data_IF_866146000844
#
_entry.id   IF_866146000844
#
_cell.length_a   1.000
_cell.length_b   1.000
_cell.length_c   1.000
_cell.angle_alpha   90.00
_cell.angle_beta   90.00
_cell.angle_gamma   90.00
#
_symmetry.space_group_name_H-M   'P 1'
#
loop_
_entity.id
_entity.type
_entity.pdbx_description
1 polymer ?
#
# COMPACT_ATOMS: atom_id res chain seq x y z
N UNK A 1 3.82 -30.88 -9.64
CA UNK A 1 4.89 -29.26 -9.17
C UNK A 1 3.83 -28.47 -8.28
N UNK A 2 4.64 -28.94 -6.79
CA UNK A 2 4.41 -29.42 -5.57
C UNK A 2 3.78 -27.65 -5.15
N UNK A 3 4.83 -26.29 -5.49
CA UNK A 3 5.02 -24.93 -5.49
C UNK A 3 3.28 -24.05 -5.89
N UNK A 4 3.05 -24.53 -6.61
CA UNK A 4 1.71 -24.12 -7.64
C UNK A 4 0.53 -24.37 -6.80
N UNK A 5 0.36 -25.65 -6.58
CA UNK A 5 -0.88 -26.34 -5.86
C UNK A 5 -0.75 -25.69 -4.18
N UNK A 6 0.37 -25.45 -3.73
CA UNK A 6 0.95 -24.96 -2.75
C UNK A 6 0.01 -23.75 -2.35
N UNK A 7 0.52 -22.73 -3.41
CA UNK A 7 -0.26 -21.54 -3.58
C UNK A 7 -1.16 -21.24 -3.80
N UNK A 8 -2.10 -21.76 -4.31
CA UNK A 8 -3.44 -22.20 -4.94
C UNK A 8 -4.02 -22.32 -3.46
N UNK A 9 -3.65 -23.12 -2.81
CA UNK A 9 -4.75 -23.73 -1.32
C UNK A 9 -4.07 -22.48 -0.27
N UNK A 10 -3.35 -22.26 -0.18
CA UNK A 10 -3.65 -21.11 0.40
C UNK A 10 -4.31 -19.75 0.15
N UNK A 11 -4.43 -19.58 -1.22
CA UNK A 11 -5.02 -18.12 -1.76
C UNK A 11 -6.78 -19.00 -1.48
N UNK A 12 -7.42 -19.69 -2.14
CA UNK A 12 -8.45 -20.60 -1.42
C UNK A 12 -8.71 -20.43 -0.07
N UNK A 13 -8.16 -20.53 1.02
CA UNK A 13 -7.91 -20.87 2.20
C UNK A 13 -7.92 -19.41 2.73
N UNK A 14 -7.41 -18.39 2.26
CA UNK A 14 -7.68 -16.52 2.52
C UNK A 14 -8.55 -16.31 2.17
N UNK A 15 -9.56 -16.27 0.71
CA UNK A 15 -10.80 -16.17 0.51
C UNK A 15 -11.71 -16.74 1.20
N UNK A 16 -11.62 -17.81 1.79
CA UNK A 16 -12.67 -18.30 2.77
C UNK A 16 -12.38 -17.32 4.04
N UNK A 17 -11.43 -17.38 4.48
CA UNK A 17 -10.92 -16.60 5.66
C UNK A 17 -11.74 -14.87 5.57
N UNK A 18 -11.02 -14.11 5.02
CA UNK A 18 -10.90 -12.72 4.41
C UNK A 18 -12.84 -12.51 3.80
N UNK A 19 -13.32 -13.17 3.39
CA UNK A 19 -14.96 -13.16 3.13
C UNK A 19 -15.88 -13.93 4.02
N UNK A 20 -17.35 -12.92 4.07
CA UNK A 20 -18.41 -13.85 4.65
C UNK A 20 -19.12 -14.70 4.30
N UNK A 21 -19.72 -15.66 4.65
CA UNK A 21 -19.77 -17.26 3.93
C UNK A 21 -20.71 -16.66 3.09
N UNK A 22 -20.02 -17.59 2.04
CA UNK A 22 -20.41 -17.51 0.32
C UNK A 22 -20.49 -19.01 -0.03
N UNK A 23 -21.41 -19.13 -0.84
CA UNK A 23 -21.85 -20.72 -1.43
C UNK A 23 -20.77 -20.98 -2.87
N UNK A 24 -20.76 -19.82 -3.58
CA UNK A 24 -19.79 -20.09 -4.74
C UNK A 24 -19.00 -18.65 -5.19
N UNK A 25 -17.68 -18.64 -5.81
CA UNK A 25 -16.82 -17.83 -5.96
C UNK A 25 -16.65 -17.95 -7.64
N UNK A 26 -16.22 -16.87 -8.32
CA UNK A 26 -16.03 -16.44 -9.77
C UNK A 26 -14.72 -17.25 -9.46
N UNK A 27 -13.88 -17.67 -10.86
CA UNK A 27 -12.59 -17.83 -11.18
C UNK A 27 -11.66 -16.34 -11.10
N UNK A 28 -10.41 -16.40 -10.59
CA UNK A 28 -9.62 -15.13 -11.16
C UNK A 28 -10.03 -14.44 -12.07
N UNK A 29 -10.06 -13.19 -11.88
CA UNK A 29 -10.28 -11.87 -12.39
C UNK A 29 -9.18 -11.20 -12.41
N UNK A 30 -8.48 -10.24 -13.15
CA UNK A 30 -7.47 -9.20 -12.96
C UNK A 30 -8.17 -7.95 -13.76
N UNK A 31 -8.45 -7.06 -12.47
CA UNK A 31 -8.22 -5.37 -12.15
C UNK A 31 -7.59 -4.38 -11.75
N UNK A 32 -7.58 -3.60 -12.67
CA UNK A 32 -6.41 -2.83 -11.95
C UNK A 32 -4.99 -3.17 -11.53
N UNK A 33 -4.82 -4.32 -12.18
CA UNK A 33 -3.63 -4.93 -12.43
C UNK A 33 -3.47 -6.21 -11.07
N UNK A 34 -4.74 -6.57 -10.06
CA UNK A 34 -4.88 -6.89 -9.27
C UNK A 34 -5.79 -7.99 -9.63
N UNK A 35 -5.97 -9.52 -8.71
CA UNK A 35 -6.61 -10.25 -8.99
C UNK A 35 -7.58 -10.33 -7.79
N UNK A 36 -8.95 -10.52 -8.60
CA UNK A 36 -10.13 -10.60 -7.50
C UNK A 36 -11.17 -11.86 -7.81
N UNK A 37 -11.31 -11.83 -6.79
CA UNK A 37 -12.50 -13.12 -6.56
C UNK A 37 -13.88 -12.52 -6.14
N UNK A 38 -15.04 -12.75 -6.69
CA UNK A 38 -16.21 -12.03 -6.53
C UNK A 38 -17.12 -13.47 -5.60
N UNK A 39 -17.60 -13.70 -4.68
CA UNK A 39 -18.44 -14.59 -3.84
C UNK A 39 -20.08 -13.95 -3.66
N UNK A 40 -20.45 -15.35 -4.22
CA UNK A 40 -22.11 -15.72 -3.81
C UNK A 40 -22.80 -16.23 -2.85
N UNK A 41 -23.68 -15.58 -2.44
CA UNK A 41 -24.55 -16.75 -2.21
C UNK A 41 -25.07 -17.82 -2.59
N UNK A 42 -25.79 -18.75 -2.24
CA UNK A 42 -26.86 -19.68 -2.64
C UNK A 42 -28.00 -19.15 -3.60
N UNK A 43 -28.61 -18.40 -3.48
CA UNK A 43 -29.21 -17.26 -4.59
C UNK A 43 -28.84 -16.58 -5.80
N UNK A 44 -27.34 -16.17 -5.62
CA UNK A 44 -26.61 -15.69 -6.74
C UNK A 44 -26.33 -14.12 -6.63
N UNK A 45 -26.93 -14.07 -5.42
CA UNK A 45 -26.07 -12.57 -4.39
C UNK A 45 -24.81 -12.58 -4.35
N UNK A 46 -24.22 -11.29 -4.82
CA UNK A 46 -22.51 -10.68 -4.46
C UNK A 46 -22.84 -10.41 -2.83
N UNK A 47 -21.87 -11.12 -2.36
CA UNK A 47 -21.79 -11.45 -0.49
C UNK A 47 -20.30 -10.54 -0.46
N UNK A 48 -19.24 -10.78 -1.45
CA UNK A 48 -18.55 -10.10 -1.63
C UNK A 48 -16.88 -10.01 -2.18
N UNK A 49 -16.35 -9.61 -2.83
CA UNK A 49 -15.33 -9.82 -3.02
C UNK A 49 -13.48 -9.77 -2.26
N UNK A 50 -13.04 -10.57 -2.53
CA UNK A 50 -11.67 -10.72 -2.33
C UNK A 50 -10.80 -10.21 -3.42
N UNK A 51 -9.50 -9.76 -2.73
CA UNK A 51 -8.77 -8.53 -3.61
C UNK A 51 -7.36 -9.34 -3.17
N UNK A 52 -6.13 -9.78 -3.89
CA UNK A 52 -5.10 -9.85 -3.45
C UNK A 52 -3.92 -9.33 -4.43
N UNK A 53 -3.27 -8.36 -3.22
CA UNK A 53 -2.54 -7.35 -3.38
C UNK A 53 -1.30 -7.38 -3.35
N UNK A 54 -0.15 -6.95 -4.27
CA UNK A 54 1.24 -6.96 -3.89
C UNK A 54 2.32 -5.46 -3.74
N UNK A 55 2.58 -5.34 -2.60
CA UNK A 55 3.36 -4.16 -2.36
C UNK A 55 4.85 -4.59 -2.06
N UNK A 56 5.26 -3.52 -2.31
CA UNK A 56 7.26 -3.42 -1.73
C UNK A 56 7.27 -3.20 -0.15
N UNK A 57 7.92 -3.83 0.27
CA UNK A 57 7.71 -3.54 2.03
C UNK A 57 9.32 -3.36 2.20
N UNK A 58 9.17 -3.35 3.51
CA UNK A 58 10.85 -2.62 4.24
C UNK A 58 11.65 -4.02 3.74
N UNK A 59 11.20 -5.23 3.84
CA UNK A 59 12.30 -5.97 4.16
C UNK A 59 11.80 -7.17 2.66
N UNK A 60 11.18 -6.84 1.75
CA UNK A 60 10.59 -7.35 0.05
C UNK A 60 9.15 -7.27 -0.06
N UNK A 61 8.98 -8.22 -0.83
CA UNK A 61 7.18 -8.51 -1.33
C UNK A 61 6.63 -8.30 -0.30
N UNK A 62 5.52 -8.03 -0.10
CA UNK A 62 4.04 -8.16 0.96
C UNK A 62 3.18 -8.12 -0.12
N UNK A 63 2.38 -9.74 -0.02
CA UNK A 63 1.22 -10.14 -0.88
C UNK A 63 0.00 -10.51 0.02
N UNK A 64 -0.64 -9.58 0.08
CA UNK A 64 -2.18 -9.24 1.00
C UNK A 64 -3.25 -9.73 0.38
N UNK A 65 -4.27 -11.08 1.12
CA UNK A 65 -5.66 -10.72 0.20
C UNK A 65 -6.54 -10.22 1.46
N UNK A 66 -7.17 -9.24 0.99
CA UNK A 66 -8.07 -8.65 1.89
C UNK A 66 -9.43 -8.96 1.43
N UNK A 67 -10.43 -8.82 1.97
CA UNK A 67 -12.03 -9.19 1.60
C UNK A 67 -12.77 -7.59 2.27
N UNK A 68 -13.96 -7.08 1.02
CA UNK A 68 -14.96 -6.81 1.32
C UNK A 68 -16.04 -6.88 1.16
N UNK A 69 -17.18 -6.85 1.73
CA UNK A 69 -18.68 -7.08 1.99
C UNK A 69 -19.12 -6.72 0.86
N UNK A 70 -20.18 -6.43 0.52
CA UNK A 70 -21.32 -5.90 -0.46
C UNK A 70 -21.48 -4.57 -0.45
N UNK A 71 -21.07 -4.07 0.87
CA UNK A 71 -20.96 -2.53 0.73
C UNK A 71 -19.54 -1.83 0.65
N UNK A 72 -18.44 -2.64 0.65
CA UNK A 72 -17.10 -2.35 0.63
C UNK A 72 -16.90 -2.15 2.01
N UNK A 73 -16.96 -2.91 2.86
CA UNK A 73 -16.49 -2.72 4.28
C UNK A 73 -15.09 -3.88 4.49
N UNK A 74 -14.49 -3.53 4.65
CA UNK A 74 -13.76 -4.73 5.02
C UNK A 74 -13.89 -5.51 6.31
N UNK A 75 -14.06 -7.15 5.82
CA UNK A 75 -14.55 -8.17 6.44
C UNK A 75 -13.16 -8.56 7.33
N UNK A 76 -12.28 -8.57 6.49
CA UNK A 76 -10.71 -9.21 7.28
C UNK A 76 -9.73 -9.06 5.92
N UNK A 77 -8.67 -9.39 6.49
CA UNK A 77 -7.27 -9.86 5.88
C UNK A 77 -6.49 -10.83 5.96
N UNK A 78 -5.74 -11.25 4.99
CA UNK A 78 -4.72 -12.28 4.97
C UNK A 78 -3.44 -12.64 4.45
N UNK A 79 -2.40 -12.01 5.32
CA UNK A 79 -1.00 -12.08 4.59
C UNK A 79 -0.75 -13.52 3.88
N UNK A 80 -0.70 -13.69 2.67
CA UNK A 80 0.47 -14.75 1.62
C UNK A 80 1.03 -14.90 1.97
N UNK A 81 2.26 -13.73 1.38
CA UNK A 81 3.47 -14.29 1.54
C UNK A 81 4.02 -12.56 2.07
N UNK A 82 5.04 -12.82 2.95
CA UNK A 82 6.18 -11.63 3.12
C UNK A 82 7.53 -12.15 3.24
N UNK A 83 8.26 -10.28 3.37
CA UNK A 83 9.88 -11.18 3.19
C UNK A 83 10.29 -9.95 4.82
N UNK A 84 8.63 -9.86 5.33
CA UNK A 84 9.35 -8.53 6.71
C UNK A 84 10.30 -9.50 7.66
N UNK A 85 10.78 -8.26 8.11
CA UNK A 85 11.61 -8.90 9.76
C UNK A 85 10.82 -9.79 10.17
N UNK A 86 11.36 -10.47 11.22
CA UNK A 86 10.93 -11.13 11.85
C UNK A 86 10.84 -10.68 13.55
N UNK A 87 9.42 -10.38 14.52
CA UNK A 87 9.41 -9.87 14.86
C UNK A 87 9.30 -8.48 15.20
N UNK A 88 9.09 -7.53 14.22
CA UNK A 88 9.13 -6.68 13.93
C UNK A 88 7.91 -6.19 12.24
N UNK A 89 8.13 -6.31 11.13
CA UNK A 89 7.19 -6.34 10.23
C UNK A 89 6.81 -7.57 10.15
N UNK A 90 6.57 -8.95 10.37
CA UNK A 90 5.69 -9.72 10.24
C UNK A 90 4.95 -10.03 11.14
N UNK A 91 4.65 -8.54 12.47
CA UNK A 91 3.44 -8.16 13.07
C UNK A 91 2.41 -8.00 12.45
N UNK A 92 2.37 -7.32 11.06
CA UNK A 92 1.45 -7.03 10.15
C UNK A 92 0.10 -8.38 10.17
N UNK A 93 1.01 -9.93 10.38
CA UNK A 93 -0.18 -10.68 9.88
C UNK A 93 -1.36 -10.67 11.34
N UNK A 94 -1.32 -9.88 12.45
CA UNK A 94 -2.25 -9.61 12.92
C UNK A 94 -2.79 -8.21 13.75
N UNK A 95 -1.45 -7.65 13.88
CA UNK A 95 -1.31 -6.20 14.06
C UNK A 95 -2.81 -5.19 13.85
N UNK A 96 -2.74 -5.08 12.65
CA UNK A 96 -4.09 -4.76 12.14
C UNK A 96 -6.04 -5.44 12.35
N UNK A 97 -5.45 -6.09 13.13
CA UNK A 97 -6.87 -6.88 13.61
C UNK A 97 -7.09 -6.94 15.24
N UNK A 98 -5.93 -6.93 16.08
CA UNK A 98 -5.87 -6.88 17.57
C UNK A 98 -5.27 -5.68 18.48
N UNK A 99 -4.51 -4.80 17.45
CA UNK A 99 -3.50 -3.35 17.89
C UNK A 99 -4.79 -2.20 17.45
N UNK A 100 -4.70 -2.56 16.23
CA UNK A 100 -5.33 -1.43 15.34
C UNK A 100 -5.67 -2.03 14.33
N UNK A 101 -7.36 -2.28 15.07
CA UNK A 101 -8.26 -2.99 13.67
C UNK A 101 -8.90 -2.17 12.59
N UNK A 102 -8.41 -2.62 11.30
CA UNK A 102 -8.91 -2.47 10.34
C UNK A 102 -10.24 -2.60 9.72
N UNK A 103 -10.55 -3.55 10.30
CA UNK A 103 -12.30 -4.65 9.63
C UNK A 103 -13.45 -3.51 10.71
N UNK A 104 -14.02 -3.80 9.45
CA UNK A 104 -15.29 -2.86 9.57
C UNK A 104 -15.22 -1.35 9.11
N UNK A 105 -13.44 -1.01 8.70
CA UNK A 105 -13.94 -0.12 8.24
C UNK A 105 -13.87 0.26 6.19
N UNK A 106 -14.90 1.35 6.02
CA UNK A 106 -15.45 1.23 4.96
C UNK A 106 -15.34 2.43 4.45
N UNK A 107 -15.72 2.75 3.36
CA UNK A 107 -15.72 4.21 2.23
C UNK A 107 -15.57 5.76 3.41
N UNK A 108 -16.07 5.57 4.45
CA UNK A 108 -15.96 6.80 5.70
C UNK A 108 -14.36 6.97 6.02
N UNK A 109 -14.20 5.99 6.03
CA UNK A 109 -12.42 5.93 6.56
C UNK A 109 -11.57 5.68 5.69
N UNK A 110 -11.71 5.30 4.17
CA UNK A 110 -10.76 5.32 3.57
C UNK A 110 -10.53 6.75 2.83
N UNK A 111 -9.04 7.16 2.38
CA UNK A 111 -7.59 6.00 2.59
C UNK A 111 -7.32 5.56 4.12
N UNK A 112 -7.11 4.50 4.37
CA UNK A 112 -6.35 4.32 5.77
C UNK A 112 -4.70 4.79 6.01
N UNK A 113 -5.09 5.65 7.34
CA UNK A 113 -2.98 6.17 7.33
C UNK A 113 -3.03 6.07 8.60
N UNK A 114 -1.78 5.53 8.79
CA UNK A 114 -1.02 5.23 10.31
C UNK A 114 -1.40 6.96 10.63
N UNK A 115 -1.38 6.93 12.13
CA UNK A 115 -1.19 8.12 13.09
C UNK A 115 -0.29 9.19 12.73
N UNK A 116 0.93 8.38 12.73
CA UNK A 116 2.04 9.43 12.32
C UNK A 116 2.02 10.64 10.67
N UNK A 117 0.99 9.98 9.84
CA UNK A 117 0.59 10.87 8.45
C UNK A 117 -0.95 11.14 8.64
N UNK A 118 -1.54 11.62 10.16
CA UNK A 118 -2.49 12.46 10.19
C UNK A 118 -3.74 11.09 10.35
N UNK A 119 -3.28 9.77 10.15
CA UNK A 119 -4.72 9.06 10.37
C UNK A 119 -5.19 8.38 11.05
N UNK A 120 -5.82 7.52 11.82
CA UNK A 120 -6.57 6.95 12.89
C UNK A 120 -5.18 5.78 13.22
N UNK A 121 -4.50 5.02 12.55
CA UNK A 121 -4.18 3.60 13.05
C UNK A 121 -2.91 3.57 13.24
N UNK A 122 -2.39 2.88 14.71
CA UNK A 122 -1.08 2.75 14.95
C UNK A 122 -0.30 1.80 14.12
N UNK A 123 0.83 3.00 13.64
CA UNK A 123 2.08 1.65 13.19
C UNK A 123 2.88 0.92 14.02
N UNK A 124 3.27 -0.09 13.62
CA UNK A 124 3.78 -0.93 14.05
C UNK A 124 5.23 -0.68 14.78
N UNK A 125 5.71 -0.63 16.10
CA UNK A 125 6.85 0.13 16.91
C UNK A 125 7.95 -0.50 16.04
N UNK A 126 8.51 -0.12 14.97
CA UNK A 126 9.94 0.34 14.42
C UNK A 126 9.59 -0.45 13.11
N UNK A 127 8.67 -0.88 12.97
CA UNK A 127 8.08 -1.40 11.02
C UNK A 127 7.05 -0.56 10.72
N UNK A 128 7.40 1.12 10.94
CA UNK A 128 6.74 2.07 10.50
C UNK A 128 6.48 2.32 8.41
N UNK A 129 7.39 1.32 8.16
CA UNK A 129 7.67 1.52 6.47
C UNK A 129 6.57 0.39 6.37
N UNK A 130 6.56 -0.66 6.89
CA UNK A 130 5.92 -2.05 6.60
C UNK A 130 4.56 -1.53 7.02
N UNK A 131 4.24 -0.79 7.97
CA UNK A 131 2.96 -0.43 7.89
C UNK A 131 2.20 0.43 7.35
N UNK A 132 3.02 1.20 6.69
CA UNK A 132 2.49 1.77 5.60
C UNK A 132 2.34 1.18 4.30
N UNK A 133 3.20 0.19 3.75
CA UNK A 133 3.30 -0.43 3.02
C UNK A 133 1.88 -1.38 2.69
N UNK A 134 1.64 -1.96 3.91
CA UNK A 134 0.47 -2.36 4.67
C UNK A 134 -1.18 -1.72 4.34
N UNK A 135 -1.27 -0.62 4.63
CA UNK A 135 -2.54 0.19 4.59
C UNK A 135 -2.62 0.58 3.37
N UNK A 136 -1.15 0.89 2.30
CA UNK A 136 -1.59 1.33 1.00
C UNK A 136 -1.80 0.17 0.21
N UNK A 137 -1.34 -0.99 0.49
CA UNK A 137 -2.41 -2.08 -0.22
C UNK A 137 -3.97 -2.56 0.31
N UNK A 138 -3.85 -2.16 1.07
CA UNK A 138 -5.73 -2.42 1.28
C UNK A 138 -6.43 -0.41 0.50
N UNK A 139 -5.66 0.29 0.68
CA UNK A 139 -6.09 1.33 0.39
C UNK A 139 -6.43 1.19 -1.59
N UNK A 140 -5.16 0.14 -2.01
CA UNK A 140 -5.32 0.23 -3.43
C UNK A 140 -6.27 -0.75 -4.19
N UNK A 141 -6.36 -2.24 -2.77
CA UNK A 141 -7.69 -2.76 -3.02
C UNK A 141 -8.68 -2.07 -2.91
N UNK A 142 -9.25 -1.47 -2.30
CA UNK A 142 -10.72 -0.50 -1.97
C UNK A 142 -10.66 -0.10 -3.43
N UNK A 143 -9.75 1.13 -4.32
CA UNK A 143 -10.30 1.61 -5.59
C UNK A 143 -9.63 0.59 -6.54
N UNK A 144 -9.94 -1.03 -6.44
CA UNK A 144 -10.17 -2.15 -7.22
C UNK A 144 -11.78 -2.09 -6.64
N UNK A 145 -11.91 -2.77 -5.56
CA UNK A 145 -12.81 -3.06 -5.50
C UNK A 145 -13.95 -1.95 -5.95
N UNK A 146 -14.32 -1.01 -6.36
CA UNK A 146 -14.76 0.04 -6.59
C UNK A 146 -14.88 0.30 -8.04
N UNK A 147 -13.91 0.10 -8.71
CA UNK A 147 -13.58 -0.39 -9.97
C UNK A 147 -14.32 -1.99 -10.46
N UNK A 148 -14.26 -2.57 -9.64
CA UNK A 148 -14.92 -3.77 -9.91
C UNK A 148 -16.72 -4.35 -9.59
N UNK A 149 -16.95 -2.92 -8.79
CA UNK A 149 -18.25 -2.35 -8.92
C UNK A 149 -18.96 -1.49 -9.74
N UNK A 150 -17.74 -1.02 -10.83
CA UNK A 150 -18.28 0.13 -11.89
C UNK A 150 -18.70 1.73 -11.18
N UNK A 151 -18.31 1.53 -9.95
CA UNK A 151 -17.94 2.66 -8.92
C UNK A 151 -16.27 3.39 -9.97
N UNK A 152 -16.69 4.95 -9.19
CA UNK A 152 -15.77 5.72 -9.45
C UNK A 152 -14.82 5.87 -7.94
N UNK A 153 -13.65 5.55 -8.15
CA UNK A 153 -12.31 5.07 -7.33
C UNK A 153 -12.14 6.96 -6.63
N UNK A 154 -12.68 6.60 -5.01
CA UNK A 154 -12.84 7.84 -4.55
C UNK A 154 -11.45 8.11 -3.42
N UNK A 155 -10.19 7.16 -3.89
CA UNK A 155 -9.19 6.96 -2.95
C UNK A 155 -8.22 7.30 -4.06
N UNK A 156 -7.23 8.05 -4.19
CA UNK A 156 -6.17 8.18 -4.58
C UNK A 156 -5.57 7.39 -3.73
N UNK A 157 -5.14 6.16 -4.18
CA UNK A 157 -4.30 4.91 -3.45
C UNK A 157 -2.66 5.79 -3.32
N UNK A 158 -2.07 6.15 -2.65
CA UNK A 158 -1.19 6.63 -2.16
C UNK A 158 0.15 6.13 -2.33
N UNK A 159 0.80 6.77 -3.50
CA UNK A 159 1.81 5.75 -4.15
C UNK A 159 3.58 5.79 -3.21
N UNK A 160 3.47 5.25 -2.25
CA UNK A 160 4.79 4.78 -1.41
C UNK A 160 5.16 5.56 -0.91
N UNK A 161 6.68 5.10 0.12
CA UNK A 161 7.60 5.77 0.54
C UNK A 161 8.41 7.18 0.26
N UNK A 162 7.70 7.09 -1.00
CA UNK A 162 8.58 8.23 -1.61
C UNK A 162 8.36 9.34 -2.51
N UNK A 163 6.82 8.97 -2.42
CA UNK A 163 6.32 10.80 -3.15
C UNK A 163 5.98 11.46 -2.07
N UNK A 164 6.67 12.94 -1.58
CA UNK A 164 6.45 13.77 -1.37
C UNK A 164 5.14 14.25 -1.43
N UNK A 165 4.42 14.75 -0.53
CA UNK A 165 2.98 14.67 -0.45
C UNK A 165 2.87 16.05 -1.53
N UNK A 166 1.90 16.00 -2.16
CA UNK A 166 1.53 16.98 -3.48
C UNK A 166 1.12 18.80 -2.84
N UNK A 167 1.06 18.58 -1.84
CA UNK A 167 0.64 19.55 -0.60
C UNK A 167 1.87 19.93 -0.24
N UNK A 168 3.17 19.39 -0.57
CA UNK A 168 4.33 20.05 -0.30
C UNK A 168 4.95 20.64 -1.63
N UNK A 169 4.11 21.94 -1.95
CA UNK A 169 4.34 23.03 -2.76
C UNK A 169 6.21 23.19 -2.13
N UNK A 170 7.03 22.84 -2.70
CA UNK A 170 8.32 23.42 -2.44
C UNK A 170 8.80 24.95 -3.14
N UNK A 171 7.90 25.85 -2.06
CA UNK A 171 8.12 27.07 -2.39
C UNK A 171 9.62 27.65 -3.00
N UNK A 172 9.86 27.02 -4.25
CA UNK A 172 10.59 27.75 -5.43
C UNK A 172 11.60 29.08 -4.93
N UNK A 173 11.88 29.49 -4.03
CA UNK A 173 12.74 30.50 -3.95
C UNK A 173 13.48 30.14 -2.77
N UNK A 174 14.41 29.30 -2.96
CA UNK A 174 16.18 29.56 -2.42
C UNK A 174 17.12 28.94 -3.80
N UNK A 175 17.89 29.51 -4.31
CA UNK A 175 18.34 29.02 -5.37
C UNK A 175 19.93 29.96 -4.94
N UNK A 176 20.20 30.03 -3.53
CA UNK A 176 20.66 30.61 -2.91
C UNK A 176 21.83 29.62 -2.41
N UNK A 177 22.15 28.11 -3.03
CA UNK A 177 23.00 27.40 -2.65
C UNK A 177 24.12 26.61 -3.49
N UNK A 178 23.42 27.12 -4.68
CA UNK A 178 24.28 26.47 -5.89
C UNK A 178 25.84 27.49 -6.11
N UNK A 179 26.51 28.83 -5.42
CA UNK A 179 27.64 29.44 -6.05
C UNK A 179 28.30 29.72 -4.82
N UNK A 180 28.47 28.46 -4.08
CA UNK A 180 29.24 28.50 -2.68
C UNK A 180 30.86 27.73 -3.09
N UNK A 181 30.58 26.94 -3.90
CA UNK A 181 32.06 25.52 -4.28
C UNK A 181 32.91 26.14 -5.55
N UNK A 182 32.42 27.44 -6.20
CA UNK A 182 33.56 27.11 -7.37
C UNK A 182 34.47 28.94 -7.38
N UNK A 183 34.71 29.42 -6.15
CA UNK A 183 35.45 30.48 -5.87
C UNK A 183 36.76 30.21 -5.92
N UNK A 184 37.91 29.81 -6.60
CA UNK A 184 39.24 29.62 -6.87
C UNK A 184 39.67 29.84 -8.08
N UNK A 185 39.41 30.88 -8.74
CA UNK A 185 40.38 31.21 -9.88
C UNK A 185 41.13 32.62 -8.96
N UNK A 186 42.07 32.23 -8.86
CA UNK A 186 43.02 32.81 -8.62
C UNK A 186 43.87 33.50 -9.90
N UNK A 187 43.01 34.83 -9.96
CA UNK A 187 44.00 35.79 -11.04
C UNK A 187 45.08 36.72 -11.04
N UNK A 188 46.32 35.70 -10.86
CA UNK A 188 47.51 36.38 -10.71
C UNK A 188 47.71 36.95 -12.22
N UNK A 189 47.68 38.67 -11.77
CA UNK A 189 48.34 39.33 -12.75
C UNK A 189 49.83 39.82 -12.76
N UNK A 190 49.97 39.06 -13.20
CA UNK A 190 51.83 39.78 -13.61
C UNK A 190 51.46 40.59 -14.77
N UNK A 191 52.21 41.95 -13.91
CA UNK A 191 52.12 43.41 -14.69
C UNK A 191 53.92 43.46 -14.70
N UNK A 192 54.10 43.02 -16.18
CA UNK A 192 55.46 43.08 -16.69
C UNK A 192 55.16 44.81 -17.47
N UNK A 193 55.85 45.67 -16.63
CA UNK A 193 56.78 46.60 -17.04
C UNK A 193 57.76 47.16 -17.98
N UNK A 194 57.43 47.23 -18.71
CA UNK A 194 59.18 47.56 -19.83
C UNK A 194 58.66 49.10 -20.06
N UNK A 195 60.14 49.56 -18.77
CA UNK A 195 60.46 50.63 -19.39
C UNK A 195 61.98 50.65 -20.39
N UNK A 196 62.11 51.52 -21.36
CA UNK A 196 62.91 51.98 -22.28
C UNK A 196 63.69 51.26 -23.65
#
# INVERSE_FOLDING_TARGET
EPIAASKKAKQEEAIKAVLPEFTTVDEETIVNEQKIFRAYNANGELVGIAIETKELGFGGDVTTMVGFDANGTIVDYSLLAHAETPGLGSKLVDWFKVKSDIRGAGANKMPLRVSKDGGEYDAITAATISSRTFLNSINKAYETYQIARGETPTVDAWSGATSVNPTDTIATTDTTWVDSWNDTTTTQTDTLKVEM
#
